data_IF_714820485609
#
_entry.id   IF_714820485609
#
_cell.length_a   1.000
_cell.length_b   1.000
_cell.length_c   1.000
_cell.angle_alpha   90.00
_cell.angle_beta   90.00
_cell.angle_gamma   90.00
#
_symmetry.space_group_name_H-M   'P 1'
#
loop_
_entity.id
_entity.type
_entity.pdbx_description
1 polymer ?
#
# COMPACT_ATOMS: atom_id res chain seq x y z
N UNK A 1 -0.36 12.84 4.54
CA UNK A 1 -0.34 14.64 3.67
C UNK A 1 -1.10 13.49 2.31
N UNK A 2 -2.20 14.61 1.37
CA UNK A 2 -3.03 14.10 0.35
C UNK A 2 -1.68 14.54 -0.49
N UNK A 3 -1.39 13.55 -1.55
CA UNK A 3 -0.49 14.25 -3.15
C UNK A 3 -1.19 14.63 -3.65
N UNK A 4 -0.47 15.88 -4.81
CA UNK A 4 -0.90 15.98 -5.73
C UNK A 4 -0.83 15.70 -6.83
N UNK A 5 -0.18 14.86 -7.10
CA UNK A 5 0.13 13.87 -8.15
C UNK A 5 -0.57 12.33 -8.06
N UNK A 6 -1.37 11.90 -7.41
CA UNK A 6 -2.22 10.74 -7.39
C UNK A 6 -2.51 10.07 -8.96
N UNK A 7 -2.15 8.88 -8.92
CA UNK A 7 -2.97 8.14 -9.57
C UNK A 7 -1.62 7.30 -10.93
N UNK A 8 -0.72 8.26 -10.76
CA UNK A 8 0.28 8.06 -11.30
C UNK A 8 2.08 7.81 -10.44
N UNK A 9 2.22 6.42 -10.95
CA UNK A 9 3.46 6.09 -9.55
C UNK A 9 4.41 6.56 -9.80
N UNK A 10 5.03 6.86 -11.15
CA UNK A 10 6.26 8.19 -11.31
C UNK A 10 5.96 9.17 -10.86
N UNK A 11 4.78 10.39 -11.06
CA UNK A 11 4.77 11.48 -9.96
C UNK A 11 4.69 11.25 -8.74
N UNK A 12 3.76 10.17 -8.19
CA UNK A 12 3.82 10.26 -6.36
C UNK A 12 4.90 10.07 -6.10
N UNK A 13 6.11 9.21 -6.62
CA UNK A 13 7.31 9.42 -6.21
C UNK A 13 7.95 10.01 -6.78
N UNK A 14 7.68 10.90 -7.40
CA UNK A 14 8.85 12.43 -7.91
C UNK A 14 8.09 13.34 -6.72
N UNK A 15 6.58 13.55 -6.23
CA UNK A 15 6.35 14.30 -5.09
C UNK A 15 6.89 14.31 -3.70
N UNK A 16 6.71 12.82 -3.51
CA UNK A 16 7.15 12.36 -2.29
C UNK A 16 8.48 12.55 -1.94
N UNK A 17 9.48 12.12 -2.55
CA UNK A 17 11.12 12.60 -2.43
C UNK A 17 11.04 14.08 -2.37
N UNK A 18 10.44 15.36 -2.77
CA UNK A 18 10.41 16.77 -3.45
C UNK A 18 9.94 17.38 -1.92
N UNK A 19 8.76 16.18 -0.90
CA UNK A 19 8.20 16.83 0.17
C UNK A 19 9.09 16.41 0.96
N UNK A 20 9.68 14.89 1.45
CA UNK A 20 10.09 13.85 2.74
C UNK A 20 11.29 14.35 2.40
N UNK A 21 12.47 14.76 1.71
CA UNK A 21 13.99 14.51 1.37
C UNK A 21 14.69 13.70 2.09
N UNK A 22 13.87 12.07 1.68
CA UNK A 22 14.31 10.99 2.17
C UNK A 22 15.29 10.55 1.21
N UNK A 23 16.51 10.23 1.32
CA UNK A 23 17.87 9.85 0.81
C UNK A 23 17.21 8.66 -0.19
N UNK A 24 16.55 7.61 0.12
CA UNK A 24 15.32 6.62 -0.71
C UNK A 24 14.39 6.23 -0.30
N UNK A 25 13.41 5.45 -1.18
CA UNK A 25 12.56 4.79 -0.86
C UNK A 25 12.04 3.80 -1.23
N UNK A 26 11.46 2.74 -0.40
CA UNK A 26 11.10 1.70 -0.67
C UNK A 26 9.81 1.40 -0.36
N UNK A 27 8.85 0.36 -0.75
CA UNK A 27 7.46 0.11 -1.11
C UNK A 27 6.74 -1.45 -0.98
N UNK A 28 6.93 -1.03 0.80
CA UNK A 28 6.53 -2.39 1.32
C UNK A 28 5.23 -3.12 1.18
N UNK A 29 4.68 -2.24 0.51
CA UNK A 29 3.27 -2.89 -0.33
C UNK A 29 2.15 -1.87 0.37
N UNK A 30 0.56 -2.75 0.12
CA UNK A 30 -0.19 -1.76 0.69
C UNK A 30 -1.24 -2.80 1.44
N UNK A 31 -2.12 -1.51 2.17
CA UNK A 31 -3.53 -2.35 3.22
C UNK A 31 -4.49 -2.04 2.93
N UNK A 32 -5.72 -2.58 3.73
CA UNK A 32 -6.96 -2.03 3.18
C UNK A 32 -7.76 -0.93 4.04
N UNK A 33 -8.23 -0.32 4.60
CA UNK A 33 -9.35 0.15 5.23
C UNK A 33 -9.92 -1.01 6.12
N UNK A 34 -10.07 -0.14 7.41
CA UNK A 34 -11.01 -0.68 8.51
C UNK A 34 -12.39 -0.69 7.47
N UNK A 35 -12.95 0.12 6.61
CA UNK A 35 -14.25 -0.24 6.05
C UNK A 35 -14.30 -1.00 5.08
N UNK A 36 -15.50 -2.47 4.74
CA UNK A 36 -16.03 -3.07 2.99
C UNK A 36 -15.47 -2.23 2.35
N UNK A 37 -14.20 -1.62 2.01
CA UNK A 37 -14.58 -0.91 0.80
C UNK A 37 -13.28 -1.72 0.02
N UNK A 38 -13.51 -2.45 -0.96
CA UNK A 38 -13.02 -2.77 -1.97
C UNK A 38 -12.44 -2.69 -3.24
N UNK A 39 -12.55 -1.45 -3.59
CA UNK A 39 -12.27 -0.35 -4.68
C UNK A 39 -11.18 0.45 -4.31
N UNK A 40 -10.62 0.67 -3.53
CA UNK A 40 -9.74 0.99 -3.35
C UNK A 40 -8.73 0.48 -2.12
N UNK A 41 -7.36 0.96 -2.02
CA UNK A 41 -6.48 0.49 -0.29
C UNK A 41 -5.29 1.40 -0.27
N UNK A 42 -4.71 1.09 0.79
CA UNK A 42 -3.87 1.95 1.14
C UNK A 42 -2.02 1.41 0.61
N UNK A 43 -1.39 2.32 -0.43
CA UNK A 43 -0.07 2.14 -0.83
C UNK A 43 0.87 2.97 0.55
N UNK A 44 1.85 2.51 0.61
CA UNK A 44 2.44 2.68 1.31
C UNK A 44 4.38 2.57 1.02
N UNK A 45 4.54 3.99 1.44
CA UNK A 45 6.37 4.36 0.98
C UNK A 45 6.54 4.38 2.56
N UNK A 46 7.83 3.81 2.27
CA UNK A 46 8.80 3.77 3.44
C UNK A 46 10.05 4.51 3.19
N UNK A 47 10.36 5.31 4.50
CA UNK A 47 11.62 5.97 4.00
C UNK A 47 12.88 4.91 4.40
N UNK A 48 14.11 5.48 3.02
CA UNK A 48 15.06 4.31 3.22
C UNK A 48 16.50 5.22 3.52
N UNK A 49 17.37 4.97 4.45
CA UNK A 49 18.46 5.75 4.63
C UNK A 49 19.43 4.66 4.81
N UNK A 50 20.86 4.77 4.60
CA UNK A 50 21.91 4.19 4.40
C UNK A 50 22.43 3.62 6.00
N UNK A 51 22.17 4.26 7.04
CA UNK A 51 21.60 3.98 8.48
C UNK A 51 20.68 3.80 8.54
N UNK A 52 20.98 2.53 9.63
CA UNK A 52 19.71 1.89 10.47
C UNK A 52 18.54 2.77 11.02
N UNK A 53 17.62 2.99 10.43
CA UNK A 53 16.12 3.71 10.87
C UNK A 53 15.57 2.89 12.08
N UNK A 54 14.86 3.14 13.02
CA UNK A 54 14.17 2.78 14.12
C UNK A 54 12.61 1.78 13.58
N UNK A 55 12.69 0.80 14.40
CA UNK A 55 11.53 -0.04 13.86
C UNK A 55 9.78 1.30 13.98
N UNK A 56 8.88 1.31 13.01
CA UNK A 56 8.04 1.81 12.83
C UNK A 56 6.82 0.90 13.59
N UNK A 57 6.38 0.83 14.56
CA UNK A 57 5.48 -0.04 15.68
C UNK A 57 4.02 -0.02 14.79
N UNK A 58 3.60 1.16 14.67
CA UNK A 58 2.14 1.25 14.02
C UNK A 58 1.75 0.93 12.66
N UNK A 59 2.96 0.97 11.72
CA UNK A 59 2.92 0.66 10.49
C UNK A 59 2.68 -0.99 10.44
N UNK A 60 4.12 -1.35 11.01
CA UNK A 60 4.79 -2.89 10.94
C UNK A 60 3.41 -3.62 11.47
N UNK A 61 2.51 -3.59 11.84
CA UNK A 61 1.15 -4.09 12.57
C UNK A 61 -0.01 -4.18 10.89
N UNK A 62 0.20 -3.68 10.30
CA UNK A 62 -0.27 -3.70 9.32
C UNK A 62 0.35 -4.02 7.90
N UNK A 63 1.60 -5.49 8.43
CA UNK A 63 2.06 -5.76 7.11
C UNK A 63 2.59 -7.35 7.94
N UNK A 64 3.10 -8.05 7.37
CA UNK A 64 3.81 -9.17 7.56
C UNK A 64 5.26 -9.08 8.42
N UNK A 65 6.08 -8.16 7.34
CA UNK A 65 7.50 -7.47 7.57
C UNK A 65 7.59 -6.55 8.91
N UNK A 66 8.25 -6.17 8.93
CA UNK A 66 8.85 -4.81 10.04
C UNK A 66 9.08 -3.93 9.18
N UNK A 67 8.44 -2.45 9.14
CA UNK A 67 8.87 -1.73 8.57
C UNK A 67 9.56 -0.62 9.41
N UNK A 68 10.40 0.14 8.95
CA UNK A 68 11.65 1.09 9.76
C UNK A 68 11.76 2.34 8.74
N UNK A 69 11.57 3.08 10.16
CA UNK A 69 11.92 5.24 9.45
C UNK A 69 10.59 5.46 9.17
N UNK A 70 10.42 6.74 8.71
CA UNK A 70 8.58 7.35 8.70
C UNK A 70 8.36 6.53 7.27
N UNK A 71 7.25 6.99 7.20
CA UNK A 71 6.45 6.16 6.11
C UNK A 71 6.10 7.65 5.30
N UNK A 72 5.31 7.52 4.44
CA UNK A 72 4.32 7.96 3.17
C UNK A 72 3.27 6.93 3.07
N UNK A 73 1.71 7.05 3.21
CA UNK A 73 0.20 6.41 2.93
C UNK A 73 -0.48 7.00 2.16
N UNK A 74 -0.73 6.69 0.87
CA UNK A 74 -1.35 7.08 0.01
C UNK A 74 -2.23 6.00 -0.03
N UNK A 75 -3.41 7.14 -0.75
CA UNK A 75 -4.89 6.05 -0.91
C UNK A 75 -4.42 6.05 -2.51
N UNK A 76 -5.13 4.84 -3.18
CA UNK A 76 -4.18 3.83 -4.72
C UNK A 76 -5.51 3.18 -4.62
N UNK A 77 -6.40 3.15 -6.01
CA UNK A 77 -7.55 2.15 -6.09
C UNK A 77 -6.59 1.75 -8.29
N UNK A 78 -7.54 1.19 -8.28
CA UNK A 78 -7.26 0.39 -9.82
C UNK A 78 -7.50 1.94 -10.78
N UNK A 79 -7.20 1.89 -12.10
CA UNK A 79 -6.93 3.00 -12.44
C UNK A 79 -8.16 3.49 -13.18
N UNK A 80 -9.21 2.10 -13.22
CA UNK A 80 -10.84 2.15 -13.58
C UNK A 80 -11.58 2.81 -12.89
N UNK A 81 -11.05 2.75 -11.11
CA UNK A 81 -11.91 3.74 -10.00
C UNK A 81 -11.34 4.69 -9.88
N UNK A 82 -11.74 5.63 -10.25
CA UNK A 82 -11.20 7.63 -10.57
C UNK A 82 -12.45 7.87 -9.31
N UNK A 83 -13.62 7.22 -8.58
CA UNK A 83 -14.00 8.17 -7.52
C UNK A 83 -13.56 7.75 -6.22
N UNK A 84 -12.63 9.00 -5.99
CA UNK A 84 -12.03 9.56 -4.85
C UNK A 84 -12.83 10.60 -3.58
N UNK A 85 -13.91 10.20 -4.03
CA UNK A 85 -14.68 10.87 -3.61
C UNK A 85 -15.06 11.50 -2.03
N UNK A 86 -14.57 9.91 -1.11
CA UNK A 86 -14.46 9.64 0.06
C UNK A 86 -13.26 10.59 0.41
N UNK A 87 -13.78 11.55 1.95
CA UNK A 87 -12.83 12.12 2.11
C UNK A 87 -11.39 11.29 3.05
N UNK A 88 -10.45 11.11 2.67
CA UNK A 88 -9.42 10.65 3.77
C UNK A 88 -8.72 11.64 4.39
N UNK A 89 -8.98 11.36 5.75
CA UNK A 89 -8.90 12.11 6.83
C UNK A 89 -7.36 11.36 8.04
N UNK A 90 -6.98 12.06 8.52
CA UNK A 90 -6.23 11.29 9.64
C UNK A 90 -6.93 10.40 10.60
N UNK A 91 -8.24 10.78 10.91
CA UNK A 91 -8.98 9.60 12.26
C UNK A 91 -9.43 8.38 11.14
N UNK A 92 -9.32 8.48 9.65
CA UNK A 92 -10.07 7.31 9.31
C UNK A 92 -8.80 6.49 9.26
N UNK A 93 -7.54 6.74 8.58
CA UNK A 93 -6.25 5.81 9.20
C UNK A 93 -5.57 6.01 10.67
N UNK A 94 -6.27 6.13 11.32
CA UNK A 94 -5.68 6.16 12.74
C UNK A 94 -7.05 4.88 13.45
N UNK A 95 -8.38 4.82 12.62
CA UNK A 95 -9.05 3.70 12.55
C UNK A 95 -8.74 2.61 12.24
N UNK A 96 -7.96 3.05 11.13
CA UNK A 96 -7.24 1.65 10.34
C UNK A 96 -6.09 1.01 10.77
N UNK A 97 -5.22 1.74 11.69
CA UNK A 97 -4.47 1.08 12.52
C UNK A 97 -5.10 0.48 13.59
N UNK A 98 -5.80 1.14 13.99
CA UNK A 98 -6.75 0.19 15.20
C UNK A 98 -7.40 -1.12 14.97
N UNK A 99 -7.72 -1.16 13.67
CA UNK A 99 -8.23 -1.94 13.27
C UNK A 99 -6.99 -3.70 13.16
N UNK A 100 -6.11 -3.25 12.32
CA UNK A 100 -5.08 -4.19 12.44
C UNK A 100 -3.99 -4.67 14.00
N UNK A 101 -4.69 -3.75 15.16
CA UNK A 101 -4.15 -4.38 16.41
C UNK A 101 -4.25 -5.83 17.06
N UNK A 102 -5.40 -6.18 16.11
CA UNK A 102 -5.86 -8.14 16.39
C UNK A 102 -6.30 -8.97 15.34
N UNK A 103 -5.58 -8.75 14.14
CA UNK A 103 -5.57 -9.11 13.07
C UNK A 103 -4.59 -9.61 12.36
N UNK A 104 -4.23 -10.22 11.30
CA UNK A 104 -3.06 -10.46 10.74
C UNK A 104 -3.40 -10.39 9.58
N UNK A 105 -2.26 -9.03 8.94
CA UNK A 105 -2.46 -7.95 8.14
C UNK A 105 -2.31 -8.86 6.81
N UNK A 106 -1.16 -9.17 6.75
CA UNK A 106 -1.50 -10.83 5.87
C UNK A 106 -3.05 -11.26 5.28
N UNK A 107 -4.11 -11.50 6.59
CA UNK A 107 -4.77 -12.84 5.86
C UNK A 107 -6.15 -11.50 5.00
N UNK A 108 -6.11 -10.56 5.49
CA UNK A 108 -7.47 -9.38 5.53
C UNK A 108 -6.36 -8.50 4.32
N UNK A 109 -4.94 -8.74 3.91
CA UNK A 109 -4.91 -8.36 2.32
C UNK A 109 -5.24 -9.13 1.39
N UNK A 110 -4.52 -10.83 1.81
CA UNK A 110 -4.90 -11.62 0.99
C UNK A 110 -6.42 -11.61 0.64
N UNK A 111 -7.21 -11.84 1.74
CA UNK A 111 -8.57 -11.63 1.37
C UNK A 111 -9.91 -10.76 0.23
N UNK A 112 -8.90 -9.76 0.79
CA UNK A 112 -9.85 -8.34 -0.46
C UNK A 112 -9.16 -8.35 -1.31
N UNK A 113 -7.42 -8.52 -1.40
CA UNK A 113 -6.92 -8.86 -3.02
C UNK A 113 -7.84 -9.63 -3.53
N UNK A 114 -8.34 -11.02 -3.37
CA UNK A 114 -8.43 -12.01 -4.24
C UNK A 114 -10.07 -11.67 -4.74
N UNK A 115 -11.09 -10.79 -3.64
CA UNK A 115 -12.29 -10.67 -3.59
C UNK A 115 -12.11 -9.16 -5.30
N UNK A 116 -11.31 -8.36 -5.03
CA UNK A 116 -11.08 -7.27 -5.88
C UNK A 116 -10.44 -8.22 -7.53
N UNK A 117 -9.51 -9.42 -7.66
CA UNK A 117 -9.38 -9.89 -8.65
C UNK A 117 -10.63 -10.30 -9.69
N UNK A 118 -11.11 -11.14 -8.40
CA UNK A 118 -11.94 -12.20 -8.74
C UNK A 118 -13.44 -10.79 -9.31
N UNK A 119 -13.68 -9.58 -8.87
CA UNK A 119 -14.50 -8.54 -9.33
C UNK A 119 -14.41 -8.12 -10.76
N UNK A 120 -12.83 -7.81 -10.63
CA UNK A 120 -12.37 -7.46 -12.18
C UNK A 120 -12.68 -8.16 -13.42
N UNK A 121 -12.57 -9.90 -13.51
CA UNK A 121 -12.91 -10.74 -14.05
C UNK A 121 -14.60 -11.39 -14.19
N UNK A 122 -15.50 -10.67 -13.44
CA UNK A 122 -16.76 -10.85 -13.10
C UNK A 122 -17.05 -12.14 -12.55
N UNK A 123 -16.38 -12.08 -11.59
CA UNK A 123 -16.42 -13.88 -10.92
C UNK A 123 -16.63 -13.82 -9.63
N UNK A 124 -17.11 -14.54 -8.86
CA UNK A 124 -17.16 -14.57 -7.41
C UNK A 124 -15.70 -14.82 -6.83
N UNK A 125 -15.63 -14.74 -5.62
CA UNK A 125 -13.80 -14.86 -5.07
C UNK A 125 -13.31 -16.43 -4.96
N UNK A 126 -15.04 -17.14 -4.49
CA UNK A 126 -14.76 -18.62 -4.33
C UNK A 126 -14.32 -19.51 -5.50
N UNK A 127 -15.36 -18.78 -6.70
CA UNK A 127 -14.80 -19.22 -7.54
C UNK A 127 -13.42 -18.72 -8.32
N UNK A 128 -13.19 -17.50 -8.51
CA UNK A 128 -11.33 -17.66 -8.52
C UNK A 128 -10.66 -18.17 -7.80
N UNK A 129 -10.80 -18.37 -6.62
CA UNK A 129 -10.17 -19.33 -5.72
C UNK A 129 -9.77 -20.47 -6.23
N UNK A 130 -10.54 -21.51 -6.67
CA UNK A 130 -10.36 -22.53 -7.25
C UNK A 130 -9.93 -22.37 -8.78
N UNK A 131 -9.49 -21.78 -9.10
CA UNK A 131 -8.86 -21.73 -10.36
C UNK A 131 -7.64 -21.21 -10.19
N UNK A 132 -7.56 -20.37 -9.32
CA UNK A 132 -6.02 -20.23 -8.89
C UNK A 132 -5.17 -21.02 -7.91
N UNK A 133 -4.03 -21.41 -8.27
CA UNK A 133 -3.05 -22.54 -8.04
C UNK A 133 -2.65 -21.96 -6.84
N UNK A 134 -2.44 -23.22 -5.86
CA UNK A 134 -2.05 -23.35 -4.66
C UNK A 134 -0.69 -22.37 -4.27
N UNK A 135 -0.82 -21.49 -3.14
CA UNK A 135 0.19 -20.30 -3.14
C UNK A 135 0.85 -19.47 -4.50
N UNK A 136 -0.65 -19.14 -5.09
CA UNK A 136 -0.98 -18.22 -5.63
C UNK A 136 -0.49 -16.71 -5.07
N UNK A 137 0.72 -15.71 -5.38
CA UNK A 137 0.81 -14.56 -4.61
C UNK A 137 -0.80 -13.06 -4.51
N UNK A 138 -1.58 -13.62 -3.81
CA UNK A 138 -2.64 -12.79 -3.90
C UNK A 138 -2.36 -11.71 -2.85
N UNK A 139 -0.75 -11.82 -2.52
CA UNK A 139 -0.16 -10.52 -1.82
C UNK A 139 0.62 -9.79 -2.43
N UNK A 140 0.71 -8.16 -2.18
CA UNK A 140 1.48 -7.29 -2.11
C UNK A 140 2.78 -8.16 -1.78
N UNK A 141 3.50 -8.17 -3.38
CA UNK A 141 4.96 -8.04 -2.71
C UNK A 141 5.76 -6.73 -3.75
N UNK A 142 5.76 -5.72 -3.64
CA UNK A 142 6.85 -4.86 -4.02
C UNK A 142 7.68 -4.96 -2.63
N UNK A 143 8.46 -6.17 -1.68
CA UNK A 143 9.13 -6.17 -1.44
C UNK A 143 10.88 -5.32 -2.23
N UNK A 144 10.64 -4.46 -2.71
CA UNK A 144 11.26 -3.54 -3.48
C UNK A 144 12.62 -3.54 -2.24
N UNK A 145 13.27 -4.59 -2.00
CA UNK A 145 13.99 -4.85 -1.42
C UNK A 145 15.96 -3.84 -1.72
N UNK A 146 15.57 -3.40 -2.88
CA UNK A 146 16.34 -2.03 -3.07
C UNK A 146 15.88 -0.77 -3.38
N UNK A 147 16.04 0.01 -2.69
CA UNK A 147 15.17 1.40 -2.69
C UNK A 147 15.23 2.18 -3.94
N UNK A 148 14.05 3.05 -4.43
CA UNK A 148 14.53 3.82 -5.37
C UNK A 148 14.94 5.24 -5.08
N UNK A 149 16.33 5.30 -5.82
CA UNK A 149 17.24 6.37 -5.75
C UNK A 149 17.23 7.49 -6.39
N UNK A 150 16.86 9.04 -5.93
CA UNK A 150 16.80 9.74 -7.36
C UNK A 150 17.51 9.48 -8.24
N UNK A 151 18.51 8.80 -8.49
CA UNK A 151 19.13 8.78 -9.92
C UNK A 151 18.02 8.04 -10.81
N UNK A 152 17.26 6.91 -9.75
CA UNK A 152 16.49 6.28 -10.51
C UNK A 152 14.89 6.32 -11.34
N UNK A 153 14.37 7.79 -11.13
CA UNK A 153 13.40 8.56 -11.54
C UNK A 153 13.58 9.41 -12.90
N UNK A 154 12.92 9.21 -14.11
CA UNK A 154 13.04 9.87 -15.23
C UNK A 154 13.19 11.53 -14.58
N UNK A 155 14.43 11.97 -15.08
CA UNK A 155 14.71 13.23 -15.65
C UNK A 155 13.39 13.78 -16.80
N UNK A 156 13.32 15.28 -15.95
CA UNK A 156 12.18 15.90 -16.52
C UNK A 156 12.82 16.41 -18.28
#
# INVERSE_FOLDING_TARGET
MPLDSYGEWSAELKELKKRTRWGGILEPGEFYSHRPVESWHYHVYQQYEKTETPRNPLVSRCFIGDIHGDVAVVRSSEVSVNDYSEEFSRTELVRTLEFYKGRHAGDETFRRSKASMAATIGMSAEAFGRMVPEGFPYLNVPAVTKPWMTSDLPSE
#
